data_IF_995504971127
#
_entry.id   IF_995504971127
#
_cell.length_a   1.000
_cell.length_b   1.000
_cell.length_c   1.000
_cell.angle_alpha   90.00
_cell.angle_beta   90.00
_cell.angle_gamma   90.00
#
_symmetry.space_group_name_H-M   'P 1'
#
loop_
_entity.id
_entity.type
_entity.pdbx_description
1 polymer ?
#
# COMPACT_ATOMS: atom_id res chain seq x y z
N UNK A 1 -14.49 -27.35 2.49
CA UNK A 1 -14.45 -26.34 1.58
C UNK A 1 -13.44 -25.14 2.51
N UNK A 2 -12.29 -24.38 1.41
CA UNK A 2 -11.78 -23.19 2.28
C UNK A 2 -10.52 -22.87 1.19
N UNK A 3 -10.65 -22.92 0.03
CA UNK A 3 -9.28 -22.80 -0.79
C UNK A 3 -9.93 -21.81 -1.44
N UNK A 4 -11.46 -21.33 -1.35
CA UNK A 4 -11.87 -20.51 -2.51
C UNK A 4 -11.97 -18.81 -1.71
N UNK A 5 -11.56 -19.08 -0.40
CA UNK A 5 -11.42 -17.48 0.65
C UNK A 5 -9.91 -16.94 0.16
N UNK A 6 -8.89 -17.76 0.07
CA UNK A 6 -7.40 -17.66 -0.60
C UNK A 6 -7.29 -16.49 -2.02
N UNK A 7 -8.14 -17.44 -2.24
CA UNK A 7 -7.90 -16.78 -4.36
C UNK A 7 -8.48 -15.41 -4.39
N UNK A 8 -9.71 -15.23 -3.89
CA UNK A 8 -10.36 -13.59 -3.62
C UNK A 8 -9.54 -12.70 -2.75
N UNK A 9 -9.37 -13.54 -1.59
CA UNK A 9 -8.35 -11.90 -1.45
C UNK A 9 -6.90 -11.58 -1.39
N UNK A 10 -6.46 -12.67 -2.30
CA UNK A 10 -5.16 -12.60 -3.17
C UNK A 10 -5.47 -11.60 -4.52
N UNK A 11 -6.67 -11.82 -5.28
CA UNK A 11 -7.48 -10.77 -6.15
C UNK A 11 -7.41 -9.54 -5.52
N UNK A 12 -8.30 -9.45 -4.48
CA UNK A 12 -8.64 -7.97 -3.80
C UNK A 12 -7.40 -7.39 -3.21
N UNK A 13 -6.54 -7.66 -2.89
CA UNK A 13 -5.28 -7.53 -2.70
C UNK A 13 -4.33 -6.65 -3.82
N UNK A 14 -4.60 -7.67 -5.40
CA UNK A 14 -4.03 -7.43 -6.29
C UNK A 14 -4.51 -5.87 -6.77
N UNK A 15 -6.18 -5.90 -6.58
CA UNK A 15 -6.75 -4.61 -7.32
C UNK A 15 -6.43 -3.42 -6.32
N UNK A 16 -6.93 -3.99 -5.03
CA UNK A 16 -6.07 -2.81 -4.09
C UNK A 16 -4.21 -2.43 -4.56
N UNK A 17 -3.68 -2.75 -4.74
CA UNK A 17 -2.19 -2.44 -5.25
C UNK A 17 -2.74 -2.03 -6.31
N UNK A 18 -3.24 -2.08 -7.35
CA UNK A 18 -3.48 -1.45 -8.68
C UNK A 18 -4.11 -0.22 -8.47
N UNK A 19 -5.17 0.14 -7.52
CA UNK A 19 -6.04 1.13 -8.01
C UNK A 19 -5.45 2.67 -7.33
N UNK A 20 -4.38 2.38 -6.46
CA UNK A 20 -4.20 3.69 -6.11
C UNK A 20 -4.27 4.14 -5.01
N UNK A 21 -6.19 4.19 -5.09
CA UNK A 21 -6.62 4.79 -3.82
C UNK A 21 -6.53 4.25 -2.23
N UNK A 22 -6.88 3.33 -2.44
CA UNK A 22 -6.75 2.46 -1.01
C UNK A 22 -4.74 1.88 -0.62
N UNK A 23 -3.65 2.35 -1.05
CA UNK A 23 -2.70 2.60 -0.23
C UNK A 23 -2.72 2.85 0.56
N UNK A 24 -2.72 4.00 1.48
CA UNK A 24 -2.77 3.99 2.94
C UNK A 24 -3.49 2.71 4.14
N UNK A 25 -4.89 2.34 3.33
CA UNK A 25 -5.49 1.05 4.31
C UNK A 25 -4.55 0.10 4.21
N UNK A 26 -4.00 -0.31 2.79
CA UNK A 26 -2.36 -1.52 2.53
C UNK A 26 -1.82 -1.51 3.90
N UNK A 27 -1.62 0.00 3.56
CA UNK A 27 0.14 0.77 5.05
C UNK A 27 -0.31 0.39 6.24
N UNK A 28 -1.23 0.92 6.50
CA UNK A 28 -2.24 0.34 7.80
C UNK A 28 -2.06 -1.22 8.03
N UNK A 29 -2.72 -2.12 6.94
CA UNK A 29 -2.74 -3.56 7.71
C UNK A 29 -1.67 -4.00 7.73
N UNK A 30 -0.37 -3.84 6.79
CA UNK A 30 1.21 -4.16 6.84
C UNK A 30 1.41 -3.02 8.27
N UNK A 31 1.79 -2.68 8.41
CA UNK A 31 1.86 -1.81 9.42
C UNK A 31 1.51 -2.47 11.25
N UNK A 32 0.24 -2.88 11.14
CA UNK A 32 -0.03 -3.71 12.23
C UNK A 32 0.27 -4.55 12.21
N UNK A 33 0.91 -5.53 11.31
CA UNK A 33 0.85 -7.24 11.25
C UNK A 33 2.58 -6.78 11.36
N UNK A 34 2.92 -5.67 10.97
CA UNK A 34 4.80 -6.38 11.01
C UNK A 34 5.76 -5.10 11.97
N UNK A 35 4.48 -3.99 12.34
CA UNK A 35 4.71 -3.52 13.65
C UNK A 35 4.06 -3.05 14.82
N UNK A 36 3.49 -4.04 15.61
CA UNK A 36 2.63 -4.04 16.55
C UNK A 36 2.97 -3.32 17.66
N UNK A 37 2.59 -2.24 18.10
CA UNK A 37 2.52 -1.12 19.15
C UNK A 37 3.65 0.03 18.85
N UNK A 38 3.60 0.14 17.62
CA UNK A 38 4.28 1.73 17.22
C UNK A 38 3.23 2.07 16.24
N UNK A 39 3.04 3.28 16.41
CA UNK A 39 2.02 4.22 15.71
C UNK A 39 2.31 4.51 14.33
N UNK A 40 1.20 3.82 13.47
CA UNK A 40 1.43 4.15 12.21
C UNK A 40 1.52 5.48 11.40
N UNK A 41 1.88 5.71 10.89
CA UNK A 41 2.36 7.19 9.92
C UNK A 41 0.77 8.12 9.60
N UNK A 42 0.69 9.20 9.81
CA UNK A 42 -0.49 9.75 9.47
C UNK A 42 -0.50 10.05 8.12
N UNK A 43 -1.76 10.03 7.39
CA UNK A 43 -2.02 9.54 6.15
C UNK A 43 -1.50 10.81 5.36
N UNK A 44 -1.79 12.09 5.34
CA UNK A 44 -0.87 13.23 5.11
C UNK A 44 0.76 12.85 4.66
N UNK A 45 1.54 12.30 5.75
CA UNK A 45 2.36 12.32 5.60
C UNK A 45 3.33 10.93 4.48
N UNK A 46 2.06 9.89 4.84
CA UNK A 46 2.33 8.67 3.94
C UNK A 46 2.05 9.34 2.29
N UNK A 47 1.27 10.08 2.00
CA UNK A 47 1.15 10.64 0.86
C UNK A 47 2.11 11.18 0.19
N UNK A 48 2.50 12.08 1.45
CA UNK A 48 4.12 13.32 0.95
C UNK A 48 5.15 12.27 0.52
N UNK A 49 5.56 11.55 1.64
CA UNK A 49 6.39 10.51 1.36
C UNK A 49 6.92 10.01 -0.01
N UNK A 50 5.61 9.46 -0.24
CA UNK A 50 5.33 8.61 -1.64
C UNK A 50 5.18 9.80 -2.56
N UNK A 51 4.90 10.58 -2.62
CA UNK A 51 4.92 11.79 -3.91
C UNK A 51 6.55 12.18 -4.03
N UNK A 52 7.38 12.39 -2.65
CA UNK A 52 8.17 12.80 -2.99
C UNK A 52 9.05 11.46 -3.33
N UNK A 53 9.05 10.13 -2.98
CA UNK A 53 9.49 9.08 -3.74
C UNK A 53 9.76 8.65 -4.84
N UNK A 54 8.22 9.37 -5.83
CA UNK A 54 7.70 9.29 -7.00
C UNK A 54 9.07 10.57 -7.79
N UNK A 55 8.84 11.32 -6.72
CA UNK A 55 9.64 12.81 -7.51
C UNK A 55 11.17 12.63 -7.87
N UNK A 56 11.63 12.19 -6.70
CA UNK A 56 12.91 11.56 -6.45
C UNK A 56 13.59 10.49 -6.91
N UNK A 57 12.83 10.37 -8.01
CA UNK A 57 13.16 8.83 -8.36
C UNK A 57 12.02 8.59 -9.61
N UNK A 58 12.16 8.80 -10.78
CA UNK A 58 11.10 9.46 -11.65
C UNK A 58 11.49 8.61 -12.88
N UNK A 59 11.44 7.28 -12.71
CA UNK A 59 11.46 5.95 -13.40
C UNK A 59 10.58 5.72 -14.34
N UNK A 60 10.73 6.45 -15.15
CA UNK A 60 9.96 6.51 -16.41
C UNK A 60 9.83 7.86 -16.99
N UNK A 61 10.85 8.92 -16.45
CA UNK A 61 11.12 10.15 -17.85
C UNK A 61 12.29 9.49 -18.56
N UNK A 62 11.70 8.86 -19.68
CA UNK A 62 11.97 8.71 -20.98
C UNK A 62 11.85 10.15 -21.40
N UNK A 63 12.99 10.61 -22.16
CA UNK A 63 13.58 11.95 -23.07
C UNK A 63 12.13 12.60 -23.54
#
# INVERSE_FOLDING_TARGET
MNAIVSGLSAAGRYLKAVMGDNAYEVYLAHHAASHPGTPALPERVFWRERDDGQDRNPQGRCC
#
